data_IF_520110349046
#
_entry.id   IF_520110349046
#
_cell.length_a   1.000
_cell.length_b   1.000
_cell.length_c   1.000
_cell.angle_alpha   90.00
_cell.angle_beta   90.00
_cell.angle_gamma   90.00
#
_symmetry.space_group_name_H-M   'P 1'
#
loop_
_entity.id
_entity.type
_entity.pdbx_description
1 polymer ?
#
# COMPACT_ATOMS: atom_id res chain seq x y z
N UNK A 1 9.85 -6.64 -0.73
CA UNK A 1 11.06 -5.50 -1.92
C UNK A 1 10.95 -4.24 -1.20
N UNK A 2 9.58 -3.58 -0.76
CA UNK A 2 9.86 -2.75 -0.04
C UNK A 2 10.88 -2.25 0.99
N UNK A 3 10.83 -3.71 2.26
CA UNK A 3 11.34 -3.20 3.47
C UNK A 3 13.45 -3.50 3.17
N UNK A 4 13.05 -4.11 2.21
CA UNK A 4 14.96 -4.28 1.90
C UNK A 4 15.27 -3.14 1.01
N UNK A 5 14.56 -2.04 0.62
CA UNK A 5 15.13 -0.90 -0.11
C UNK A 5 15.38 -1.38 -1.64
N UNK A 6 14.82 -2.66 -1.95
CA UNK A 6 14.88 -2.92 -3.44
C UNK A 6 13.89 -2.38 -4.55
N UNK A 7 13.04 -1.00 -4.00
CA UNK A 7 12.36 -0.50 -4.55
C UNK A 7 13.48 0.72 -5.71
N UNK A 8 12.75 0.78 -6.38
CA UNK A 8 13.31 2.10 -7.83
C UNK A 8 12.19 3.33 -7.89
N UNK A 9 12.98 4.02 -6.53
CA UNK A 9 12.37 5.21 -6.24
C UNK A 9 13.15 6.34 -6.94
N UNK A 10 12.30 7.37 -7.15
CA UNK A 10 13.12 8.22 -8.07
C UNK A 10 14.49 8.94 -7.43
N UNK A 11 14.88 8.65 -5.73
CA UNK A 11 15.80 8.87 -5.30
C UNK A 11 17.13 7.77 -5.88
N UNK A 12 16.54 6.51 -5.19
CA UNK A 12 17.30 5.64 -5.99
C UNK A 12 18.15 5.78 -7.68
N UNK A 13 16.90 5.85 -8.14
CA UNK A 13 16.74 6.33 -9.89
C UNK A 13 17.86 7.57 -10.14
N UNK A 14 17.71 8.46 -9.60
CA UNK A 14 18.63 9.63 -9.84
C UNK A 14 20.07 9.40 -9.41
N UNK A 15 20.09 8.79 -7.96
CA UNK A 15 21.53 8.34 -7.43
C UNK A 15 22.30 7.54 -8.26
N UNK A 16 21.84 6.85 -9.49
CA UNK A 16 22.14 5.67 -10.26
C UNK A 16 22.41 6.35 -11.49
N UNK A 17 22.55 8.00 -11.55
CA UNK A 17 22.18 8.79 -12.95
C UNK A 17 21.46 8.83 -13.99
N UNK A 18 20.00 8.15 -13.75
CA UNK A 18 19.10 8.14 -14.01
C UNK A 18 17.89 8.87 -14.18
N UNK A 19 17.94 9.96 -15.01
CA UNK A 19 17.14 11.00 -15.03
C UNK A 19 15.85 10.68 -15.20
N UNK A 20 14.80 11.09 -13.82
CA UNK A 20 13.27 10.80 -13.85
C UNK A 20 13.27 12.19 -12.75
N UNK A 21 11.50 12.57 -13.00
CA UNK A 21 10.90 13.43 -12.11
C UNK A 21 11.20 12.76 -11.04
N UNK A 22 12.12 13.82 -9.92
CA UNK A 22 11.94 13.87 -8.12
C UNK A 22 10.45 13.69 -7.77
N UNK A 23 9.51 14.60 -8.20
CA UNK A 23 8.33 14.65 -7.48
C UNK A 23 7.28 13.05 -7.57
N UNK A 24 6.76 12.81 -6.41
CA UNK A 24 5.52 11.55 -6.82
C UNK A 24 4.65 11.55 -7.75
N UNK A 25 4.58 10.75 -8.10
CA UNK A 25 4.14 10.65 -9.16
C UNK A 25 2.49 9.80 -8.69
N UNK A 26 1.83 10.11 -7.49
CA UNK A 26 0.67 9.87 -6.57
C UNK A 26 0.14 10.56 -6.25
N UNK A 27 0.82 11.58 -5.54
CA UNK A 27 0.25 13.04 -5.15
C UNK A 27 1.02 14.28 -5.91
N UNK A 28 2.09 14.59 -6.68
CA UNK A 28 2.60 15.09 -7.13
C UNK A 28 2.88 16.64 -6.55
N UNK A 29 3.18 16.38 -5.20
CA UNK A 29 3.41 17.72 -4.22
C UNK A 29 4.67 17.29 -3.94
N UNK A 30 4.94 16.53 -3.53
CA UNK A 30 6.46 15.86 -2.60
C UNK A 30 7.28 15.02 -2.93
N UNK A 31 8.73 15.23 -2.72
CA UNK A 31 9.92 14.05 -3.51
C UNK A 31 9.59 12.59 -3.22
N UNK A 32 10.02 11.98 -4.27
CA UNK A 32 9.32 10.45 -4.23
C UNK A 32 10.40 9.72 -3.02
N UNK A 33 10.05 9.22 -2.36
CA UNK A 33 10.98 7.96 -1.33
C UNK A 33 10.07 6.71 -1.15
N UNK A 34 10.41 6.12 -0.64
CA UNK A 34 9.79 4.80 0.15
C UNK A 34 8.81 5.26 0.96
N UNK A 35 9.63 6.21 2.10
CA UNK A 35 8.68 6.68 3.38
C UNK A 35 7.15 7.40 2.67
N UNK A 36 7.90 7.91 1.71
CA UNK A 36 6.21 9.07 1.47
C UNK A 36 5.87 8.18 0.46
N UNK A 37 6.08 7.74 -0.74
CA UNK A 37 5.07 6.41 -0.92
C UNK A 37 4.10 5.71 -0.51
N UNK A 38 4.80 5.18 1.12
CA UNK A 38 4.06 3.95 1.90
C UNK A 38 3.19 5.14 3.04
N UNK A 39 3.34 6.10 3.29
CA UNK A 39 2.75 6.64 4.85
C UNK A 39 2.50 8.28 4.37
N UNK A 40 3.71 8.92 3.80
CA UNK A 40 2.91 10.31 3.90
C UNK A 40 2.82 10.82 2.49
N UNK A 41 2.34 10.12 1.82
CA UNK A 41 1.70 9.96 0.39
C UNK A 41 -0.20 9.91 0.82
N UNK A 42 -0.77 11.29 0.52
CA UNK A 42 -2.08 11.28 0.57
C UNK A 42 -2.92 10.24 -0.30
N UNK A 43 -2.59 10.23 -1.67
CA UNK A 43 -2.89 9.07 -2.00
C UNK A 43 -3.09 7.71 -1.80
N UNK A 44 -1.84 7.30 -1.10
CA UNK A 44 -1.77 5.62 -0.70
C UNK A 44 -2.44 5.79 0.41
N UNK A 45 -2.02 6.68 1.77
CA UNK A 45 -2.87 6.93 2.98
C UNK A 45 -4.59 7.03 3.14
N UNK A 46 -5.07 7.36 1.96
CA UNK A 46 -6.44 7.60 1.80
C UNK A 46 -7.12 6.08 1.11
N UNK A 47 -6.20 5.59 0.42
CA UNK A 47 -6.20 3.57 0.05
C UNK A 47 -6.26 3.32 1.29
N UNK A 48 -4.58 2.85 2.25
CA UNK A 48 -4.80 2.02 3.23
C UNK A 48 -5.82 2.14 4.24
N UNK A 49 -6.18 3.99 4.47
CA UNK A 49 -7.64 3.97 5.25
C UNK A 49 -8.89 3.62 5.08
N UNK A 50 -8.83 3.67 3.77
CA UNK A 50 -10.13 2.78 3.35
C UNK A 50 -10.14 1.21 3.49
N UNK A 51 -8.86 0.57 3.19
CA UNK A 51 -9.07 -0.62 3.26
C UNK A 51 -8.71 -1.22 4.83
N UNK A 52 -8.44 -0.57 6.03
CA UNK A 52 -8.12 -0.86 7.05
C UNK A 52 -8.92 0.52 8.24
N UNK A 53 -10.19 0.24 7.74
CA UNK A 53 -11.07 1.33 8.50
C UNK A 53 -10.80 0.77 9.96
N UNK A 54 -11.55 -0.41 10.31
CA UNK A 54 -11.23 -1.07 11.27
C UNK A 54 -9.82 -1.04 12.22
N UNK A 55 -8.60 -0.61 12.06
CA UNK A 55 -7.17 0.14 12.32
C UNK A 55 -7.36 1.23 12.82
N UNK A 56 -7.97 2.13 13.82
CA UNK A 56 -7.94 3.14 14.49
C UNK A 56 -6.60 3.92 14.43
N UNK A 57 -5.59 3.16 14.43
CA UNK A 57 -4.25 3.83 14.55
C UNK A 57 -3.64 4.41 13.56
N UNK A 58 -4.26 4.01 12.03
CA UNK A 58 -3.57 4.72 10.95
C UNK A 58 -3.75 6.68 10.70
N UNK A 59 -4.50 7.10 11.63
CA UNK A 59 -4.58 8.37 12.04
C UNK A 59 -2.98 8.91 12.28
N UNK A 60 -1.90 8.24 12.76
CA UNK A 60 -0.45 8.88 12.71
C UNK A 60 0.20 7.90 11.65
N UNK A 61 0.01 7.81 10.37
CA UNK A 61 1.13 7.41 9.52
C UNK A 61 1.99 6.76 9.49
N UNK A 62 1.54 5.29 10.31
CA UNK A 62 3.03 4.54 10.74
C UNK A 62 3.33 4.08 9.59
N UNK A 63 5.00 3.84 9.82
CA UNK A 63 5.44 2.96 8.51
C UNK A 63 5.13 1.24 8.77
N UNK A 64 5.35 0.63 7.64
CA UNK A 64 5.17 -0.45 7.12
C UNK A 64 5.67 -1.20 8.59
N UNK A 65 6.85 -1.42 8.77
CA UNK A 65 6.94 -2.42 10.10
C UNK A 65 6.56 -1.79 11.31
N UNK A 66 6.02 -0.89 11.63
CA UNK A 66 5.36 -0.53 12.70
C UNK A 66 3.80 -0.95 12.68
N UNK A 67 3.11 -0.82 11.30
CA UNK A 67 1.94 -1.45 10.53
C UNK A 67 2.07 -2.82 11.15
N UNK A 68 3.53 -4.17 10.77
CA UNK A 68 3.18 -5.18 10.80
C UNK A 68 3.40 -5.10 12.54
N UNK A 69 4.23 -4.61 13.06
CA UNK A 69 3.81 -4.86 14.85
C UNK A 69 3.14 -4.78 15.25
N UNK A 70 2.29 -3.74 14.81
CA UNK A 70 0.92 -3.11 15.74
C UNK A 70 -0.19 -4.62 15.59
N UNK A 71 -0.01 -4.97 14.11
CA UNK A 71 -0.72 -6.33 13.52
C UNK A 71 -0.47 -7.22 14.28
N UNK A 72 0.63 -7.60 14.50
CA UNK A 72 1.51 -9.07 15.31
C UNK A 72 1.00 -8.58 16.85
N UNK A 73 0.97 -7.29 17.42
CA UNK A 73 0.81 -7.17 18.60
C UNK A 73 -0.82 -7.70 19.03
N UNK A 74 -1.75 -7.32 18.29
CA UNK A 74 -3.19 -6.91 18.46
C UNK A 74 -3.63 -8.51 18.61
N UNK A 75 -3.08 -9.53 19.07
CA UNK A 75 -3.16 -11.32 18.91
C UNK A 75 -4.94 -11.37 18.73
N UNK A 76 -5.07 -10.66 17.15
CA UNK A 76 -6.35 -10.50 16.35
C UNK A 76 -6.05 -12.37 15.71
N UNK A 77 -7.78 -12.90 15.21
CA UNK A 77 -7.55 -14.11 14.70
C UNK A 77 -7.24 -14.11 12.99
N UNK A 78 -7.03 -12.63 13.57
CA UNK A 78 -7.34 -12.15 11.63
C UNK A 78 -6.06 -11.56 10.74
N UNK A 79 -5.29 -11.59 11.73
CA UNK A 79 -3.61 -10.87 11.40
C UNK A 79 -3.48 -11.30 9.72
N UNK A 80 -3.60 -12.33 9.41
CA UNK A 80 -3.42 -13.37 8.01
C UNK A 80 -4.14 -12.46 7.15
N UNK A 81 -5.32 -12.00 7.35
CA UNK A 81 -6.20 -10.93 6.13
C UNK A 81 -5.83 -9.37 6.58
N UNK A 82 -4.97 -8.97 7.60
CA UNK A 82 -4.54 -8.02 7.59
C UNK A 82 -2.61 -7.73 6.86
N UNK A 83 -2.06 -8.71 7.15
CA UNK A 83 -1.25 -8.72 6.47
C UNK A 83 -1.20 -9.42 5.14
N UNK A 84 -2.32 -9.87 4.76
CA UNK A 84 -2.55 -9.75 3.06
C UNK A 84 -3.02 -8.64 2.74
N UNK A 85 -3.45 -7.67 3.32
CA UNK A 85 -4.17 -6.31 2.91
C UNK A 85 -3.14 -5.32 3.05
N UNK A 86 -2.31 -5.41 3.66
CA UNK A 86 -1.06 -4.51 4.17
C UNK A 86 -0.26 -4.88 2.35
N UNK A 87 0.46 -6.10 2.40
CA UNK A 87 1.45 -6.81 1.45
C UNK A 87 0.24 -6.45 -0.38
N UNK A 88 -0.48 -6.46 -0.39
CA UNK A 88 -1.80 -6.18 -1.67
C UNK A 88 -1.49 -4.86 -1.66
N UNK A 89 -1.82 -3.71 -0.80
CA UNK A 89 -1.78 -2.66 -1.15
C UNK A 89 -0.71 -1.74 -1.20
N UNK A 90 0.65 -2.60 -0.39
CA UNK A 90 2.17 -2.00 -1.00
C UNK A 90 2.05 -2.29 -2.56
N UNK A 91 2.15 -3.84 -2.94
CA UNK A 91 1.99 -4.26 -4.07
C UNK A 91 1.25 -3.02 -5.30
N UNK A 92 0.35 -3.04 -5.14
CA UNK A 92 -0.86 -2.17 -6.15
C UNK A 92 -0.36 -0.78 -6.14
N UNK A 93 -0.34 0.07 -5.09
CA UNK A 93 0.19 1.25 -4.98
C UNK A 93 1.66 1.38 -5.59
N UNK A 94 2.60 0.07 -5.29
CA UNK A 94 3.83 0.26 -5.97
C UNK A 94 3.61 0.78 -7.52
N UNK A 95 2.68 -0.55 -8.34
CA UNK A 95 2.54 -0.79 -9.63
C UNK A 95 1.92 0.51 -9.79
N UNK A 96 0.77 1.04 -9.27
CA UNK A 96 0.00 1.89 -9.66
C UNK A 96 1.14 3.64 -9.88
N UNK A 97 2.00 3.57 -9.60
CA UNK A 97 3.06 4.54 -9.37
C UNK A 97 3.90 4.62 -10.45
N UNK A 98 4.11 3.22 -10.93
CA UNK A 98 4.93 3.00 -12.20
C UNK A 98 4.09 3.13 -13.55
N UNK A 99 2.64 2.72 -13.54
CA UNK A 99 2.04 3.38 -14.79
C UNK A 99 1.70 4.56 -15.08
N UNK A 100 1.76 5.13 -13.73
CA UNK A 100 1.71 6.66 -13.79
C UNK A 100 3.06 7.48 -13.80
N UNK A 101 3.94 6.98 -13.76
CA UNK A 101 5.26 7.26 -14.09
C UNK A 101 5.64 6.74 -15.45
N UNK A 102 5.49 6.31 -16.03
CA UNK A 102 6.00 5.19 -17.05
C UNK A 102 4.74 5.34 -18.67
N UNK A 103 3.84 5.06 -17.82
CA UNK A 103 2.69 4.67 -18.90
C UNK A 103 1.57 5.82 -19.31
N UNK A 104 1.76 6.64 -18.23
CA UNK A 104 0.86 7.89 -18.04
C UNK A 104 -0.78 7.54 -17.61
N UNK A 105 -0.66 6.12 -17.17
CA UNK A 105 -1.85 5.72 -16.83
C UNK A 105 -2.46 6.30 -15.29
N UNK A 106 -3.43 6.79 -15.23
CA UNK A 106 -3.82 7.08 -13.83
C UNK A 106 -5.32 6.68 -13.45
N UNK A 107 -5.34 6.17 -11.92
CA UNK A 107 -6.87 5.35 -11.60
C UNK A 107 -6.95 6.23 -9.82
N UNK A 108 -8.28 6.93 -9.66
CA UNK A 108 -8.58 7.06 -8.20
C UNK A 108 -7.80 6.37 -7.23
N UNK A 109 -7.97 6.73 -6.14
CA UNK A 109 -7.31 6.19 -4.75
C UNK A 109 -8.78 5.16 -4.25
N UNK A 110 -9.98 5.24 -4.89
CA UNK A 110 -11.01 4.79 -4.33
C UNK A 110 -11.25 3.39 -5.42
N UNK A 111 -10.65 3.91 -6.86
CA UNK A 111 -11.08 2.87 -7.74
C UNK A 111 -9.81 1.87 -7.68
N UNK A 112 -8.84 2.05 -7.19
CA UNK A 112 -7.58 1.36 -6.42
C UNK A 112 -7.79 0.30 -5.12
N UNK A 113 -8.46 0.88 -4.08
CA UNK A 113 -8.81 0.67 -3.00
C UNK A 113 -9.70 -0.34 -3.46
N UNK A 114 -10.61 -0.18 -4.72
CA UNK A 114 -11.51 -1.36 -4.30
C UNK A 114 -10.97 -2.37 -5.03
N UNK A 115 -10.35 -2.46 -6.06
CA UNK A 115 -9.57 -3.54 -7.29
C UNK A 115 -8.33 -3.80 -5.95
N UNK A 116 -8.13 -3.62 -4.98
CA UNK A 116 -7.15 -4.10 -3.83
C UNK A 116 -8.40 -5.20 -3.14
N UNK A 117 -9.08 -4.74 -2.47
CA UNK A 117 -10.29 -5.31 -1.54
C UNK A 117 -10.84 -6.40 -2.38
N UNK A 118 -11.25 -6.60 -3.81
CA UNK A 118 -11.74 -7.76 -4.79
C UNK A 118 -10.45 -8.83 -4.87
N UNK A 119 -9.35 -7.81 -4.86
CA UNK A 119 -8.19 -9.60 -5.14
C UNK A 119 -8.03 -9.95 -4.11
N UNK A 120 -7.96 -9.18 -2.45
CA UNK A 120 -7.93 -10.02 -1.58
C UNK A 120 -9.26 -10.93 -1.06
N UNK A 121 -10.25 -10.47 -1.30
CA UNK A 121 -11.56 -11.16 -0.98
C UNK A 121 -11.43 -12.32 -1.73
N UNK A 122 -10.90 -12.35 -3.37
CA UNK A 122 -11.09 -13.18 -3.84
C UNK A 122 -9.82 -14.89 -3.74
N UNK A 123 -8.91 -14.18 -2.98
CA UNK A 123 -7.81 -14.78 -2.53
C UNK A 123 -8.38 -15.22 -1.02
N UNK A 124 -8.92 -14.78 -0.13
CA UNK A 124 -9.37 -15.01 0.89
C UNK A 124 -10.24 -16.56 1.03
N UNK A 125 -11.34 -16.04 -0.22
CA UNK A 125 -12.27 -17.07 -0.66
C UNK A 125 -12.24 -18.70 -0.49
N UNK A 126 -10.54 -18.77 -0.78
CA UNK A 126 -9.85 -19.84 -0.88
C UNK A 126 -9.68 -20.63 0.50
N UNK A 127 -9.75 -19.70 1.26
CA UNK A 127 -9.08 -20.31 3.10
C UNK A 127 -10.37 -21.57 3.45
N UNK A 128 -10.46 -21.87 4.60
CA UNK A 128 -11.01 -22.60 5.39
C UNK A 128 -11.93 -21.98 5.99
N UNK A 129 -11.67 -20.78 6.29
CA UNK A 129 -12.91 -19.88 6.85
C UNK A 129 -13.09 -18.93 5.60
N UNK A 130 -13.09 -18.86 4.73
CA UNK A 130 -13.36 -17.91 3.91
C UNK A 130 -14.13 -16.75 3.69
N UNK A 131 -15.31 -17.54 4.02
CA UNK A 131 -16.45 -16.67 4.12
C UNK A 131 -17.07 -15.44 5.61
N UNK A 132 -16.26 -16.09 6.63
CA UNK A 132 -16.26 -15.60 7.65
C UNK A 132 -15.66 -14.03 7.51
N UNK A 133 -14.31 -14.21 6.62
CA UNK A 133 -13.11 -13.76 7.01
C UNK A 133 -13.63 -11.91 5.89
N UNK A 134 -14.51 -12.53 4.88
CA UNK A 134 -14.67 -11.98 3.94
C UNK A 134 -15.66 -10.89 4.34
N UNK A 135 -17.16 -11.16 5.18
CA UNK A 135 -17.75 -9.86 5.85
C UNK A 135 -16.48 -8.77 7.10
N UNK A 136 -15.73 -9.59 6.96
CA UNK A 136 -14.27 -8.05 7.52
C UNK A 136 -13.83 -6.91 6.73
N UNK A 137 -14.11 -7.26 5.72
CA UNK A 137 -13.68 -6.08 4.39
C UNK A 137 -14.54 -5.69 3.99
#
# INVERSE_FOLDING_TARGET
>A
MAIRGGLKTADCLTSRGIIVSKICALCHLYEENVSHIFFECDYSFAIVSSLMRNLGFLLLRPNILQLFEYIDDSHSKEKDVYFLLVCSAVYHIWRERNERKFEGNAVSSTSLAIKIKTAVLSKIRKWKNGDILSDML
#
